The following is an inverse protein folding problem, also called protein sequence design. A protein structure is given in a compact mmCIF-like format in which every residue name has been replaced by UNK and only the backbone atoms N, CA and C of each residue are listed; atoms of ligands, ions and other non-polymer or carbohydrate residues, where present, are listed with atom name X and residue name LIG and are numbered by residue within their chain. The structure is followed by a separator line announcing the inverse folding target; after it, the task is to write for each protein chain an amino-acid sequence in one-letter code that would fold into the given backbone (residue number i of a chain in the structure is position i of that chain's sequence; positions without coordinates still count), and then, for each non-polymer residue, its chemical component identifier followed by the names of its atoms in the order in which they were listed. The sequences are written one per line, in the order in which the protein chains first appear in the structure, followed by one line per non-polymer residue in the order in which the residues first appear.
data_IF_665529861800
#
_entry.id   IF_665529861800
#
_cell.length_a   1.000
_cell.length_b   1.000
_cell.length_c   1.000
_cell.angle_alpha   90.00
_cell.angle_beta   90.00
_cell.angle_gamma   90.00
#
_symmetry.space_group_name_H-M   'P 1'
#
loop_
_entity.id
_entity.type
_entity.pdbx_description
1 polymer ?
#
# COMPACT_ATOMS: atom_id res chain seq x y z
N UNK A 1 3.14 -8.91 -10.39
CA UNK A 1 1.57 -8.16 -8.84
C UNK A 1 2.02 -6.58 -8.50
N UNK A 2 1.66 -5.78 -8.87
CA UNK A 2 2.12 -4.38 -8.19
C UNK A 2 0.86 -3.81 -7.62
N UNK A 3 1.01 -3.22 -6.37
CA UNK A 3 -0.48 -2.72 -5.82
C UNK A 3 -0.13 -0.90 -5.45
N UNK A 4 -1.42 -0.46 -6.14
CA UNK A 4 -1.10 0.87 -6.20
C UNK A 4 -1.87 1.54 -4.75
N UNK A 5 -1.22 2.64 -4.00
CA UNK A 5 -1.76 2.95 -2.74
C UNK A 5 -1.56 4.56 -3.23
N UNK A 6 -2.98 5.24 -2.58
CA UNK A 6 -3.06 6.86 -2.57
C UNK A 6 -3.19 7.23 -1.35
N UNK A 7 -1.99 7.68 -0.93
CA UNK A 7 -2.11 8.09 0.44
C UNK A 7 -2.67 10.03 0.17
N UNK A 8 -3.21 10.39 1.29
CA UNK A 8 -3.87 11.67 1.21
C UNK A 8 -3.72 12.38 2.13
N UNK A 9 -3.95 13.94 2.74
CA UNK A 9 -3.41 14.56 3.80
C UNK A 9 -4.31 14.09 4.88
N UNK A 10 -5.77 13.58 4.25
CA UNK A 10 -6.68 12.80 5.69
C UNK A 10 -6.29 10.87 5.94
N UNK A 11 -5.42 10.58 4.78
CA UNK A 11 -5.08 9.15 4.66
C UNK A 11 -4.01 8.86 4.35
N UNK A 12 -2.89 9.02 5.45
CA UNK A 12 -1.91 8.61 5.27
C UNK A 12 -1.54 6.56 5.15
N UNK A 13 -0.19 6.84 4.12
CA UNK A 13 -0.31 5.67 3.23
C UNK A 13 -0.16 3.78 4.28
N UNK A 14 0.05 4.54 5.70
CA UNK A 14 -0.44 3.26 6.53
C UNK A 14 -2.15 2.70 6.75
N UNK A 15 -2.71 3.88 6.72
CA UNK A 15 -4.39 3.77 6.76
C UNK A 15 -4.43 3.19 5.27
N UNK A 16 -4.44 3.82 4.56
CA UNK A 16 -4.53 3.16 2.95
C UNK A 16 -4.10 2.06 2.89
N UNK A 17 -2.88 1.12 3.07
CA UNK A 17 -2.56 -0.14 2.97
C UNK A 17 -3.52 -1.21 3.76
N UNK A 18 -3.18 -0.48 5.36
CA UNK A 18 -4.69 -1.57 5.64
C UNK A 18 -6.19 -2.04 5.39
N UNK A 19 -6.17 -0.22 4.80
CA UNK A 19 -7.69 -0.39 4.20
C UNK A 19 -7.77 -1.22 2.88
N UNK A 20 -6.85 -1.07 2.11
CA UNK A 20 -7.05 -2.18 0.69
C UNK A 20 -6.69 -3.75 1.35
N UNK A 21 -5.80 -4.03 2.61
CA UNK A 21 -5.86 -5.24 3.00
C UNK A 21 -6.80 -6.02 3.58
N UNK A 22 -7.32 -4.65 4.35
CA UNK A 22 -8.84 -5.65 4.88
C UNK A 22 -9.96 -5.72 3.73
N UNK A 23 -9.84 -4.94 2.80
CA UNK A 23 -10.46 -5.04 1.78
C UNK A 23 -10.35 -6.24 0.64
N UNK A 24 -9.57 -6.46 0.70
CA UNK A 24 -8.66 -7.86 -0.31
C UNK A 24 -9.25 -9.23 0.76
N UNK A 25 -8.75 -8.99 1.89
CA UNK A 25 -9.24 -9.83 2.52
C UNK A 25 -10.72 -10.10 2.88
N UNK A 26 -11.17 -9.50 2.62
CA UNK A 26 -13.20 -9.84 2.61
C UNK A 26 -13.45 -10.18 1.29
N UNK A 27 -12.78 -9.28 0.32
CA UNK A 27 -13.17 -9.87 -0.86
C UNK A 27 -12.64 -11.49 -1.18
N UNK A 28 -11.67 -11.80 -0.77
CA UNK A 28 -11.13 -13.24 -0.83
C UNK A 28 -12.24 -14.38 -0.27
N UNK A 29 -12.52 -13.98 1.06
CA UNK A 29 -13.57 -14.62 1.56
C UNK A 29 -15.17 -14.54 1.11
N UNK A 30 -15.37 -13.42 0.31
CA UNK A 30 -16.20 -13.58 -0.61
C UNK A 30 -16.40 -14.30 -1.82
N UNK A 31 -15.03 -14.47 -2.36
CA UNK A 31 -14.95 -14.90 -3.84
C UNK A 31 -14.21 -16.78 -3.69
N UNK A 32 -14.33 -16.86 -1.99
CA UNK A 32 -13.86 -18.33 -1.90
C UNK A 32 -12.63 -18.93 -2.14
N UNK A 33 -11.34 -18.41 -2.55
CA UNK A 33 -9.94 -18.61 -2.38
C UNK A 33 -9.27 -18.34 -3.33
N UNK A 34 -9.79 -17.08 -4.32
CA UNK A 34 -8.93 -16.15 -5.32
C UNK A 34 -7.23 -16.03 -5.04
N UNK A 35 -6.19 -17.24 -5.93
CA UNK A 35 -5.69 -16.81 -6.03
C UNK A 35 -4.40 -15.65 -6.16
N UNK A 36 -4.94 -14.41 -6.66
CA UNK A 36 -4.82 -13.76 -7.40
C UNK A 36 -4.73 -12.51 -6.06
N UNK A 37 -5.89 -12.86 -5.54
CA UNK A 37 -6.47 -12.18 -3.89
C UNK A 37 -5.38 -12.53 -2.90
N UNK A 38 -4.86 -13.73 -2.78
CA UNK A 38 -3.77 -14.66 -1.83
C UNK A 38 -2.75 -13.43 -1.78
N UNK A 39 -2.11 -13.09 -3.18
CA UNK A 39 -1.32 -12.67 -3.39
C UNK A 39 -0.94 -11.55 -3.20
N UNK A 40 -2.01 -10.70 -3.97
CA UNK A 40 -2.32 -9.23 -3.20
C UNK A 40 -2.28 -9.14 -1.61
N UNK A 41 -2.75 -10.10 -0.45
CA UNK A 41 -3.15 -10.06 0.83
C UNK A 41 -1.65 -9.79 1.27
N UNK A 42 -0.75 -11.08 1.03
CA UNK A 42 0.47 -11.22 1.55
C UNK A 42 1.73 -10.46 1.32
N UNK A 43 1.55 -9.62 0.07
CA UNK A 43 2.02 -8.34 0.21
C UNK A 43 1.53 -6.97 0.65
N UNK A 44 0.57 -6.98 0.91
CA UNK A 44 -0.04 -6.20 1.78
C UNK A 44 0.69 -6.46 3.55
N UNK A 45 0.30 -7.30 3.61
CA UNK A 45 0.63 -7.92 5.11
C UNK A 45 2.07 -7.69 5.74
N UNK A 46 2.82 -7.96 3.99
CA UNK A 46 4.38 -8.13 4.01
C UNK A 46 4.85 -6.43 4.20
N UNK A 47 4.42 -5.69 3.70
CA UNK A 47 4.34 -3.91 3.61
C UNK A 47 3.98 -3.46 4.68
N UNK A 48 2.88 -3.74 4.86
CA UNK A 48 2.32 -3.52 6.85
C UNK A 48 3.14 -3.33 7.52
N UNK A 49 3.73 -5.20 7.31
CA UNK A 49 4.50 -5.30 8.91
C UNK A 49 6.25 -4.96 9.04
N UNK A 50 6.62 -4.87 7.59
CA UNK A 50 7.77 -4.10 7.18
C UNK A 50 8.34 -3.02 7.08
N UNK A 51 7.56 -1.57 7.01
CA UNK A 51 7.86 -0.73 6.26
C UNK A 51 8.00 0.81 7.41
N UNK A 52 8.80 1.22 7.57
CA UNK A 52 8.44 2.48 8.39
C UNK A 52 7.26 3.59 7.89
N UNK A 53 6.35 3.57 8.29
CA UNK A 53 5.46 4.26 7.81
C UNK A 53 5.65 5.67 8.46
N UNK A 54 6.25 6.10 9.78
CA UNK A 54 6.40 7.40 9.99
C UNK A 54 7.46 7.91 8.98
N UNK A 55 8.92 7.21 8.64
CA UNK A 55 9.17 7.93 7.66
C UNK A 55 8.47 7.79 6.50
N UNK A 56 7.68 7.39 5.64
CA UNK A 56 7.02 7.19 4.17
C UNK A 56 6.04 8.68 4.53
N UNK A 57 4.79 8.82 5.31
CA UNK A 57 4.21 9.56 5.82
C UNK A 57 4.84 11.39 5.92
N UNK A 58 6.14 11.62 6.24
CA UNK A 58 6.87 12.30 6.36
C UNK A 58 6.80 12.55 4.96
N UNK A 59 7.70 11.98 4.30
CA UNK A 59 8.04 12.00 2.76
C UNK A 59 6.69 12.23 1.70
N UNK A 60 5.72 11.43 1.84
CA UNK A 60 4.31 11.91 0.93
C UNK A 60 4.32 13.33 1.51
N UNK A 61 3.87 13.71 3.13
CA UNK A 61 2.84 14.67 3.04
C UNK A 61 3.78 16.09 3.31
N UNK A 62 4.70 16.08 2.54
CA UNK A 62 5.66 17.25 2.21
C UNK A 62 5.13 18.10 0.58
N UNK A 63 5.02 16.85 -0.01
CA UNK A 63 4.79 16.23 -1.23
C UNK A 63 3.05 16.84 -1.34
N UNK A 64 2.16 15.93 -0.40
CA UNK A 64 1.27 16.35 -0.71
C UNK A 64 0.67 18.31 0.06
N UNK A 65 1.20 18.41 0.71
CA UNK A 65 1.11 19.93 1.23
C UNK A 65 1.15 20.84 0.13
N UNK A 66 2.26 20.67 -0.73
CA UNK A 66 2.38 21.33 -2.19
C UNK A 66 1.30 21.32 -3.02
N UNK A 67 0.26 20.55 -2.81
CA UNK A 67 -0.73 19.99 -3.45
C UNK A 67 -0.38 19.02 -4.72
N UNK A 68 0.96 18.34 -4.63
CA UNK A 68 0.84 16.95 -5.79
C UNK A 68 0.18 15.66 -5.10
N UNK A 69 0.26 15.54 -6.03
CA UNK A 69 -0.68 13.96 -5.70
C UNK A 69 0.71 12.69 -5.59
N UNK A 70 0.53 11.96 -4.77
CA UNK A 70 1.51 10.90 -4.41
C UNK A 70 0.89 9.66 -4.52
N UNK A 71 1.86 8.53 -5.32
CA UNK A 71 1.28 7.29 -5.27
C UNK A 71 2.60 6.37 -5.03
N UNK A 72 2.46 5.33 -4.09
CA UNK A 72 2.93 3.90 -3.75
C UNK A 72 2.81 3.18 -4.64
N UNK A 73 3.39 2.33 -5.30
CA UNK A 73 3.83 1.25 -6.29
C UNK A 73 4.46 0.28 -5.38
N UNK A 74 3.65 -0.57 -5.08
CA UNK A 74 4.06 -1.81 -4.11
C UNK A 74 4.35 -3.20 -4.82
N UNK A 75 5.56 -3.62 -4.73
CA UNK A 75 5.84 -5.30 -5.48
C UNK A 75 6.57 -6.05 -4.74
N UNK A 76 6.60 -7.44 -5.22
CA UNK A 76 7.40 -8.32 -4.83
C UNK A 76 8.43 -7.93 -5.41
N UNK A 77 10.05 -7.74 -4.33
CA UNK A 77 11.02 -8.13 -4.72
C UNK A 77 12.24 -9.20 -4.53
N UNK A 78 11.80 -10.02 -5.50
CA UNK A 78 12.54 -11.41 -4.46
C UNK A 78 11.31 -11.73 -2.86
N UNK A 79 11.95 -12.03 -1.96
CA UNK A 79 11.08 -12.22 -0.50
C UNK A 79 10.50 -11.42 0.02
N UNK A 80 10.64 -9.49 -0.31
CA UNK A 80 10.68 -9.13 0.54
C UNK A 80 9.49 -7.69 -0.58
N UNK A 81 8.87 -7.45 0.14
CA UNK A 81 8.18 -6.18 -0.14
C UNK A 81 8.66 -4.41 -0.81
N UNK A 82 8.46 -4.39 -2.08
CA UNK A 82 9.57 -3.05 -2.07
C UNK A 82 8.38 -1.91 -2.27
N UNK A 83 8.82 -0.99 -2.34
CA UNK A 83 8.03 0.22 -2.89
C UNK A 83 8.79 1.32 -3.63
N UNK A 84 7.91 1.94 -4.52
CA UNK A 84 8.15 3.42 -5.36
C UNK A 84 7.55 4.16 -4.66
N UNK A 85 7.76 5.58 -4.54
CA UNK A 85 7.19 6.82 -4.47
C UNK A 85 7.04 7.55 -5.50
N UNK A 86 6.18 8.13 -6.60
CA UNK A 86 5.43 8.45 -7.38
C UNK A 86 5.05 9.60 -6.91
N UNK A 87 5.75 11.09 -7.42
CA UNK A 87 5.33 12.23 -6.92
C UNK A 87 4.87 13.12 -8.59
N UNK A 88 3.50 13.23 -9.16
CA UNK A 88 3.22 14.45 -9.73
C UNK A 88 2.49 15.55 -9.59
#
# INVERSE_FOLDING_TARGET
MEIELFPSLSHCIETTANQEFWKSVDEYMEKQGDKELEGKIELLKAFVESMDFRKLRRESEKYLIEGKEVRFIIRWKGNRPQYEMIVD
#
